data_IF_905693568907
#
_entry.id   IF_905693568907
#
_cell.length_a   1.000
_cell.length_b   1.000
_cell.length_c   1.000
_cell.angle_alpha   90.00
_cell.angle_beta   90.00
_cell.angle_gamma   90.00
#
_symmetry.space_group_name_H-M   'P 1'
#
loop_
_entity.id
_entity.type
_entity.pdbx_description
1 polymer ?
#
# COMPACT_ATOMS: atom_id res chain seq x y z
N UNK A 1 -32.90 12.18 -1.64
CA UNK A 1 -31.47 11.85 -2.41
C UNK A 1 -31.08 13.59 -2.52
N UNK A 2 -29.76 13.69 -2.18
CA UNK A 2 -28.86 14.66 -1.26
C UNK A 2 -28.54 15.63 -2.58
N UNK A 3 -28.34 15.05 -3.75
CA UNK A 3 -28.29 15.35 -4.97
C UNK A 3 -29.24 15.51 -6.51
N UNK A 4 -29.37 16.02 -7.38
CA UNK A 4 -30.45 16.36 -8.35
C UNK A 4 -29.66 15.37 -9.58
N UNK A 5 -30.79 14.85 -10.85
CA UNK A 5 -30.25 13.70 -11.78
C UNK A 5 -28.93 14.32 -12.15
N UNK A 6 -29.38 15.82 -12.55
CA UNK A 6 -28.65 16.90 -13.33
C UNK A 6 -26.77 16.78 -12.78
N UNK A 7 -26.96 16.92 -11.02
CA UNK A 7 -25.83 17.43 -10.57
C UNK A 7 -25.05 15.87 -10.41
N UNK A 8 -25.75 15.14 -10.46
CA UNK A 8 -24.64 13.52 -10.73
C UNK A 8 -24.02 13.31 -11.79
N UNK A 9 -24.62 13.61 -12.61
CA UNK A 9 -24.22 13.71 -14.23
C UNK A 9 -23.13 14.91 -14.58
N UNK A 10 -23.46 16.25 -13.80
CA UNK A 10 -21.84 16.85 -13.93
C UNK A 10 -21.27 16.18 -12.81
N UNK A 11 -21.20 15.95 -11.81
CA UNK A 11 -19.63 15.44 -11.13
C UNK A 11 -19.46 13.92 -11.69
N UNK A 12 -20.07 13.34 -12.70
CA UNK A 12 -19.41 12.06 -13.26
C UNK A 12 -18.52 12.44 -14.54
N UNK A 13 -19.32 13.22 -15.07
CA UNK A 13 -18.62 14.43 -16.25
C UNK A 13 -16.98 14.72 -16.30
N UNK A 14 -17.10 15.58 -14.75
CA UNK A 14 -15.51 16.45 -14.71
C UNK A 14 -14.93 15.52 -14.19
N UNK A 15 -15.31 13.56 -13.43
CA UNK A 15 -14.54 12.84 -13.60
C UNK A 15 -13.96 11.99 -14.25
N UNK A 16 -14.74 11.98 -15.43
CA UNK A 16 -14.35 11.13 -16.65
C UNK A 16 -13.41 12.01 -17.12
N UNK A 17 -13.52 13.05 -17.39
CA UNK A 17 -12.78 14.08 -17.92
C UNK A 17 -11.23 14.18 -17.45
N UNK A 18 -11.53 14.36 -16.30
CA UNK A 18 -9.89 14.23 -15.54
C UNK A 18 -9.03 12.92 -15.45
N UNK A 19 -10.31 11.82 -15.65
CA UNK A 19 -9.93 10.66 -16.20
C UNK A 19 -8.72 10.38 -17.17
N UNK A 20 -9.44 11.04 -18.15
CA UNK A 20 -9.19 11.29 -19.84
C UNK A 20 -8.02 12.04 -20.31
N UNK A 21 -7.67 13.12 -19.17
CA UNK A 21 -6.78 13.74 -19.10
C UNK A 21 -5.51 13.24 -18.13
N UNK A 22 -6.12 12.14 -17.53
CA UNK A 22 -4.68 11.70 -16.91
C UNK A 22 -4.79 10.28 -17.27
N UNK A 23 -4.08 10.08 -18.58
CA UNK A 23 -4.06 8.58 -19.48
C UNK A 23 -2.98 7.15 -18.62
N UNK A 24 -3.21 6.99 -17.54
CA UNK A 24 -2.73 6.25 -16.72
C UNK A 24 -2.71 6.24 -15.59
N UNK A 25 -3.08 7.48 -14.72
CA UNK A 25 -3.10 7.49 -13.12
C UNK A 25 -4.18 6.43 -12.34
N UNK A 26 -5.64 7.00 -13.19
CA UNK A 26 -6.77 6.11 -12.55
C UNK A 26 -6.87 4.92 -13.60
N UNK A 27 -7.47 3.60 -12.49
CA UNK A 27 -7.90 2.57 -13.23
C UNK A 27 -8.74 1.54 -12.96
N UNK A 28 -9.18 0.84 -13.57
CA UNK A 28 -9.90 -0.47 -13.16
C UNK A 28 -9.39 -1.29 -12.07
N UNK A 29 -8.22 -1.89 -12.91
CA UNK A 29 -7.31 -2.77 -12.54
C UNK A 29 -5.78 -2.47 -12.20
N UNK A 30 -5.13 -3.24 -12.06
CA UNK A 30 -3.49 -3.59 -12.46
C UNK A 30 -3.23 -3.21 -13.78
N UNK A 31 -3.83 -3.87 -14.78
CA UNK A 31 -3.70 -4.24 -15.94
C UNK A 31 -4.73 -3.87 -16.93
N UNK A 32 -6.12 -2.61 -15.97
CA UNK A 32 -7.09 -2.51 -16.81
C UNK A 32 -6.87 -1.17 -16.89
N UNK A 33 -7.26 0.01 -17.88
CA UNK A 33 -7.63 1.35 -17.81
C UNK A 33 -8.89 1.33 -17.81
N UNK A 34 -9.79 2.56 -17.19
CA UNK A 34 -11.12 2.44 -17.98
C UNK A 34 -10.91 2.93 -19.44
N UNK A 35 -12.10 2.70 -20.52
CA UNK A 35 -11.73 3.06 -21.52
C UNK A 35 -13.07 4.41 -21.63
N UNK A 36 -13.26 5.26 -22.85
CA UNK A 36 -13.63 6.93 -22.70
C UNK A 36 -15.72 6.50 -21.94
N UNK A 37 -16.05 6.82 -21.48
CA UNK A 37 -16.95 6.79 -20.32
C UNK A 37 -17.48 5.99 -19.89
N UNK A 38 -16.01 5.15 -19.13
CA UNK A 38 -16.66 3.91 -18.24
C UNK A 38 -16.50 4.36 -16.92
N UNK A 39 -15.55 5.16 -16.44
CA UNK A 39 -15.13 5.86 -15.17
C UNK A 39 -16.46 6.72 -15.05
N UNK A 40 -16.84 7.95 -15.47
CA UNK A 40 -18.17 8.57 -15.52
C UNK A 40 -19.13 7.50 -15.34
N UNK A 41 -19.56 6.61 -16.03
CA UNK A 41 -20.32 5.32 -15.68
C UNK A 41 -20.45 4.33 -14.22
N UNK A 42 -19.12 4.59 -13.55
CA UNK A 42 -18.81 4.16 -12.83
C UNK A 42 -18.73 5.06 -11.61
N UNK A 43 -18.97 6.23 -11.83
CA UNK A 43 -19.09 7.02 -10.69
C UNK A 43 -20.40 7.48 -10.66
N UNK A 44 -21.62 7.33 -11.40
CA UNK A 44 -23.16 7.15 -11.60
C UNK A 44 -23.24 6.00 -11.01
N UNK A 45 -22.88 5.13 -11.06
CA UNK A 45 -23.41 3.91 -10.64
C UNK A 45 -22.94 3.94 -9.01
N UNK A 46 -22.22 4.04 -8.80
CA UNK A 46 -21.39 5.03 -7.50
C UNK A 46 -22.87 5.28 -6.50
N UNK A 47 -22.73 6.48 -7.31
CA UNK A 47 -23.60 7.93 -6.37
C UNK A 47 -25.02 7.25 -6.10
N UNK A 48 -25.72 6.72 -7.42
CA UNK A 48 -27.12 5.73 -7.57
C UNK A 48 -27.14 4.65 -6.12
N UNK A 49 -26.11 4.37 -5.92
CA UNK A 49 -26.17 2.66 -4.81
C UNK A 49 -25.41 3.27 -3.70
N UNK A 50 -25.04 4.57 -3.31
CA UNK A 50 -24.51 5.21 -2.06
C UNK A 50 -25.36 4.73 -0.74
N UNK A 51 -25.07 3.97 0.24
CA UNK A 51 -26.02 4.00 1.39
C UNK A 51 -25.80 5.03 2.47
N UNK A 52 -26.72 5.70 3.15
CA UNK A 52 -26.69 6.42 4.79
C UNK A 52 -25.54 5.59 5.38
N UNK A 53 -24.96 6.79 6.14
CA UNK A 53 -23.99 6.84 7.48
C UNK A 53 -24.41 5.29 8.46
N UNK A 54 -25.86 5.59 8.85
CA UNK A 54 -26.49 4.51 9.92
C UNK A 54 -26.72 3.45 9.22
N UNK A 55 -27.00 3.11 7.49
CA UNK A 55 -26.73 1.85 7.18
C UNK A 55 -25.47 1.67 7.06
N UNK A 56 -24.36 2.27 6.92
CA UNK A 56 -23.30 1.35 6.63
C UNK A 56 -22.52 1.52 8.31
N UNK A 57 -23.14 1.94 9.00
CA UNK A 57 -23.34 1.46 10.56
C UNK A 57 -23.81 0.43 11.01
N UNK A 58 -25.28 -0.12 10.46
CA UNK A 58 -25.42 -1.20 11.32
C UNK A 58 -24.69 -2.47 10.21
N UNK A 59 -23.85 -2.26 9.14
CA UNK A 59 -22.99 -2.95 8.84
C UNK A 59 -21.83 -3.16 9.64
N UNK A 60 -21.35 -2.60 10.51
CA UNK A 60 -20.21 -2.27 12.02
C UNK A 60 -19.14 -1.75 10.82
N UNK A 61 -19.18 -0.48 10.04
CA UNK A 61 -18.60 0.68 9.59
C UNK A 61 -18.77 1.36 10.99
N UNK A 62 -17.48 2.25 10.79
CA UNK A 62 -17.37 3.42 11.25
C UNK A 62 -17.22 4.79 9.84
N UNK A 63 -17.66 5.80 10.08
CA UNK A 63 -17.88 6.88 9.08
C UNK A 63 -16.60 7.87 9.96
N UNK A 64 -16.09 8.29 9.39
CA UNK A 64 -14.97 9.53 9.66
C UNK A 64 -14.81 9.91 8.77
N UNK A 65 -14.79 11.78 9.19
CA UNK A 65 -14.78 12.75 8.73
C UNK A 65 -12.88 13.23 9.11
N UNK A 66 -11.88 13.04 8.44
CA UNK A 66 -10.37 12.96 8.61
C UNK A 66 -10.40 14.51 8.01
N UNK A 67 -9.29 15.51 9.42
CA UNK A 67 -9.21 17.02 9.23
C UNK A 67 -7.58 17.12 8.80
N UNK A 68 -6.88 17.39 7.95
CA UNK A 68 -5.61 17.90 7.39
C UNK A 68 -4.82 18.68 8.36
N UNK A 69 -5.29 19.53 8.41
CA UNK A 69 -5.25 21.22 8.31
C UNK A 69 -4.45 21.70 9.89
N UNK A 70 -3.88 20.81 10.82
CA UNK A 70 -3.91 20.64 12.41
C UNK A 70 -2.39 19.82 11.97
N UNK A 71 -1.23 19.86 12.84
CA UNK A 71 -0.02 19.68 12.58
C UNK A 71 -0.21 18.33 13.13
N UNK A 72 -1.20 17.58 13.74
CA UNK A 72 -1.59 16.14 13.78
C UNK A 72 -3.03 16.04 13.19
N UNK A 73 -3.22 14.89 12.42
CA UNK A 73 -4.55 15.61 11.73
C UNK A 73 -5.53 14.54 12.69
N UNK A 74 -6.72 15.51 12.58
CA UNK A 74 -7.92 14.96 13.57
C UNK A 74 -8.80 14.14 13.02
N UNK A 75 -9.68 13.04 13.88
CA UNK A 75 -10.49 12.56 12.83
C UNK A 75 -11.73 12.27 13.94
N UNK A 76 -12.83 12.84 13.44
CA UNK A 76 -14.13 12.88 13.97
C UNK A 76 -15.36 11.89 13.43
N UNK A 77 -15.78 11.06 14.64
CA UNK A 77 -16.50 9.75 14.25
C UNK A 77 -17.91 10.69 13.97
N UNK A 78 -18.14 10.04 12.79
CA UNK A 78 -20.17 10.91 12.75
C UNK A 78 -20.90 9.59 12.82
N UNK A 79 -22.51 9.86 13.44
CA UNK A 79 -23.03 8.49 14.08
C UNK A 79 -24.02 8.40 12.79
N UNK A 80 -24.23 9.40 12.41
CA UNK A 80 -25.49 9.65 11.32
C UNK A 80 -25.00 10.53 10.07
N UNK A 81 -26.00 11.12 9.18
CA UNK A 81 -25.82 11.15 7.87
C UNK A 81 -25.72 12.73 7.86
N UNK A 82 -26.81 12.98 9.13
CA UNK A 82 -26.85 14.68 9.29
C UNK A 82 -25.63 15.20 9.98
N UNK A 83 -25.27 14.27 11.02
CA UNK A 83 -23.59 14.60 11.22
C UNK A 83 -22.66 14.98 10.47
N UNK A 84 -22.69 13.83 9.61
CA UNK A 84 -21.88 14.09 8.71
C UNK A 84 -22.00 15.54 7.64
N UNK A 85 -23.05 15.73 7.26
CA UNK A 85 -23.28 16.83 6.55
C UNK A 85 -22.93 17.60 7.34
N UNK A 86 -23.42 17.88 8.75
CA UNK A 86 -22.75 19.01 9.67
C UNK A 86 -21.51 19.60 9.55
N UNK A 87 -20.87 18.38 9.95
CA UNK A 87 -19.16 18.03 10.14
C UNK A 87 -18.60 18.54 8.90
N UNK A 88 -18.89 18.55 7.39
CA UNK A 88 -18.36 18.79 6.22
C UNK A 88 -18.80 20.10 6.30
N UNK A 89 -19.66 20.36 6.74
CA UNK A 89 -19.76 22.39 6.78
C UNK A 89 -19.30 22.70 7.46
N UNK A 90 -18.96 22.64 8.63
CA UNK A 90 -17.92 23.12 9.82
C UNK A 90 -16.54 23.05 9.58
N UNK A 91 -16.03 22.06 8.43
CA UNK A 91 -15.07 21.75 8.32
C UNK A 91 -14.56 22.40 6.94
N UNK A 92 -15.99 23.24 6.40
CA UNK A 92 -15.95 24.41 5.18
C UNK A 92 -14.45 24.98 5.02
N UNK A 93 -13.81 24.42 3.60
CA UNK A 93 -12.25 25.28 3.03
C UNK A 93 -10.95 24.48 4.01
N UNK A 94 -11.43 23.40 4.65
CA UNK A 94 -10.10 22.99 5.20
C UNK A 94 -9.87 21.61 4.21
N UNK A 95 -8.79 21.07 4.05
CA UNK A 95 -8.14 19.83 3.78
C UNK A 95 -8.96 18.69 4.80
N UNK A 96 -10.04 17.92 3.98
CA UNK A 96 -10.80 17.18 4.44
C UNK A 96 -10.92 15.59 3.46
N UNK A 97 -10.91 14.77 4.66
CA UNK A 97 -11.26 13.48 3.87
C UNK A 97 -12.31 12.18 4.55
N UNK A 98 -13.49 11.74 3.34
CA UNK A 98 -14.22 10.93 4.31
C UNK A 98 -13.89 9.57 4.54
N UNK A 99 -13.71 8.89 5.10
CA UNK A 99 -12.71 8.06 5.37
C UNK A 99 -14.25 6.42 6.08
N UNK A 100 -13.89 5.87 6.05
CA UNK A 100 -14.68 3.87 6.69
C UNK A 100 -13.44 3.22 7.37
N UNK A 101 -13.93 3.42 8.58
CA UNK A 101 -13.25 2.22 9.49
C UNK A 101 -13.94 1.37 9.62
N UNK A 102 -13.35 -0.28 9.48
CA UNK A 102 -13.66 -1.28 9.75
C UNK A 102 -13.58 -1.74 10.94
N UNK A 103 -15.12 -1.38 11.61
CA UNK A 103 -15.16 -2.24 12.86
C UNK A 103 -15.30 -3.45 13.18
N UNK A 104 -15.81 -4.17 12.18
CA UNK A 104 -16.33 -5.41 11.46
C UNK A 104 -15.17 -6.62 12.57
N UNK A 105 -15.61 -7.65 13.26
CA UNK A 105 -14.48 -8.27 13.58
C UNK A 105 -14.33 -9.34 12.15
N UNK A 106 -14.31 -8.87 11.16
CA UNK A 106 -13.43 -9.96 9.98
C UNK A 106 -13.00 -10.74 10.44
N UNK A 107 -12.88 -12.29 10.90
CA UNK A 107 -12.11 -12.66 10.97
C UNK A 107 -11.38 -12.97 9.30
N UNK A 108 -10.32 -12.38 9.30
CA UNK A 108 -9.42 -12.45 8.27
C UNK A 108 -8.75 -13.78 8.36
N UNK A 109 -9.06 -14.69 7.48
CA UNK A 109 -8.13 -16.02 7.22
C UNK A 109 -6.57 -15.71 7.64
N UNK A 110 -6.16 -16.65 8.57
CA UNK A 110 -4.46 -15.94 8.47
C UNK A 110 -4.30 -16.54 6.98
N UNK A 111 -3.48 -14.72 7.11
CA UNK A 111 -2.81 -15.12 5.22
C UNK A 111 -2.25 -16.14 5.77
N UNK A 112 -2.24 -17.41 4.75
CA UNK A 112 -1.50 -18.47 4.84
C UNK A 112 -0.21 -17.89 4.35
N UNK A 113 0.86 -18.13 5.67
CA UNK A 113 2.57 -17.68 5.53
C UNK A 113 2.99 -19.17 4.57
N UNK A 114 3.21 -18.81 3.25
CA UNK A 114 3.60 -19.73 2.82
C UNK A 114 4.79 -20.15 2.84
N UNK A 115 5.58 -20.54 3.78
CA UNK A 115 6.28 -21.25 4.52
C UNK A 115 7.16 -20.33 5.93
N UNK A 116 7.15 -21.38 7.07
CA UNK A 116 7.92 -20.38 7.98
C UNK A 116 9.68 -20.13 7.53
N UNK A 117 9.67 -18.58 7.27
CA UNK A 117 11.15 -18.49 7.32
C UNK A 117 12.17 -19.62 7.61
N UNK A 118 13.16 -19.60 7.07
CA UNK A 118 14.68 -20.23 7.38
C UNK A 118 15.61 -19.75 8.40
N UNK A 119 15.39 -20.39 9.08
CA UNK A 119 16.77 -19.99 10.52
C UNK A 119 18.04 -19.90 9.93
N UNK A 120 18.46 -18.86 9.58
CA UNK A 120 19.93 -18.99 9.44
C UNK A 120 21.04 -18.88 10.64
N UNK A 121 20.15 -18.53 11.81
CA UNK A 121 21.41 -19.23 12.51
C UNK A 121 21.92 -20.60 13.01
N UNK A 122 20.83 -21.54 12.21
CA UNK A 122 21.50 -22.99 12.12
C UNK A 122 22.59 -22.79 11.26
N UNK A 123 23.21 -22.08 10.27
CA UNK A 123 24.27 -22.15 9.58
C UNK A 123 25.67 -21.91 10.32
N UNK A 124 26.80 -22.46 9.90
CA UNK A 124 27.97 -21.88 9.93
C UNK A 124 28.21 -20.99 9.29
N UNK A 125 28.05 -20.58 8.47
CA UNK A 125 27.97 -19.64 7.49
C UNK A 125 26.73 -19.30 6.37
N UNK A 126 26.40 -17.84 6.11
CA UNK A 126 25.88 -17.73 4.77
C UNK A 126 26.03 -16.74 4.23
N UNK A 127 25.59 -16.49 3.07
CA UNK A 127 25.89 -15.14 1.91
C UNK A 127 25.22 -14.07 1.71
N UNK A 128 25.55 -12.98 1.58
CA UNK A 128 24.86 -11.59 1.77
C UNK A 128 25.55 -10.94 0.43
N UNK A 129 24.47 -10.03 -0.09
CA UNK A 129 25.17 -8.53 -1.20
C UNK A 129 25.49 -7.37 -0.55
N UNK A 130 26.60 -7.41 -1.13
CA UNK A 130 27.41 -6.03 -0.53
C UNK A 130 27.43 -5.14 -1.51
N UNK A 131 27.56 -3.54 -1.64
CA UNK A 131 27.79 -2.61 -2.52
C UNK A 131 28.63 -1.45 -1.06
N UNK A 132 29.35 -0.61 -1.91
CA UNK A 132 30.23 0.65 -1.26
C UNK A 132 28.63 0.93 -0.16
N UNK A 133 27.92 1.24 -0.39
CA UNK A 133 27.18 1.90 0.48
C UNK A 133 26.18 0.98 1.29
N UNK A 134 26.50 -0.59 1.77
CA UNK A 134 26.45 -1.30 2.36
C UNK A 134 25.55 -2.71 1.89
N UNK A 135 24.63 -3.43 3.02
CA UNK A 135 24.29 -4.74 2.97
C UNK A 135 22.79 -4.63 2.38
N UNK A 136 22.45 -5.60 1.09
CA UNK A 136 21.02 -5.52 0.37
C UNK A 136 20.29 -5.98 1.19
N UNK A 137 19.00 -5.66 1.40
CA UNK A 137 17.75 -5.68 2.52
C UNK A 137 16.60 -6.32 1.19
N UNK A 138 16.38 -5.45 0.69
CA UNK A 138 15.54 -6.28 -0.62
C UNK A 138 15.15 -5.04 -1.61
N UNK A 139 14.56 -5.42 -2.63
CA UNK A 139 13.87 -4.92 -3.61
C UNK A 139 12.44 -4.26 -3.84
N UNK A 140 11.80 -3.34 -4.32
CA UNK A 140 10.62 -3.46 -4.81
C UNK A 140 10.78 -3.08 -6.58
N UNK A 141 9.63 -2.99 -6.99
CA UNK A 141 9.33 -2.55 -8.56
C UNK A 141 10.03 -1.43 -9.00
N UNK A 142 10.64 -0.19 -8.29
CA UNK A 142 11.01 0.51 -8.11
C UNK A 142 12.08 1.11 -7.22
N UNK A 143 12.51 0.63 -6.17
CA UNK A 143 13.78 0.92 -5.27
C UNK A 143 14.42 -0.44 -4.82
N UNK A 144 15.98 -0.03 -4.38
CA UNK A 144 16.98 -0.89 -3.87
C UNK A 144 17.02 -0.29 -2.39
N UNK A 145 16.87 -1.46 -1.51
CA UNK A 145 16.98 -1.34 -0.06
C UNK A 145 18.23 -1.73 0.61
N UNK A 146 19.16 -0.72 0.60
CA UNK A 146 20.76 -0.73 1.18
C UNK A 146 20.54 -0.55 3.02
N UNK A 147 21.07 -1.21 3.72
CA UNK A 147 21.48 -1.30 4.69
C UNK A 147 22.91 -0.23 5.03
N UNK A 148 23.20 0.92 5.77
CA UNK A 148 24.52 1.34 5.43
C UNK A 148 25.12 1.07 6.96
N UNK A 149 24.99 0.84 7.93
CA UNK A 149 25.48 0.44 8.87
C UNK A 149 24.90 -0.88 10.16
N UNK A 150 24.67 -1.40 9.33
CA UNK A 150 24.28 -2.79 10.44
C UNK A 150 25.31 -3.77 9.88
N UNK A 151 25.62 -4.57 10.96
CA UNK A 151 26.57 -6.07 11.08
C UNK A 151 25.64 -6.23 9.47
N UNK A 152 26.52 -7.99 9.49
CA UNK A 152 25.98 -8.77 7.93
C UNK A 152 25.02 -9.53 8.57
N UNK A 153 25.37 -9.81 10.06
CA UNK A 153 24.27 -11.03 10.74
C UNK A 153 22.91 -10.42 11.18
N UNK A 154 22.74 -9.29 10.84
CA UNK A 154 21.25 -8.26 11.04
C UNK A 154 20.34 -9.00 10.94
N UNK A 155 19.00 -9.18 10.87
CA UNK A 155 18.08 -9.57 10.56
C UNK A 155 17.17 -9.00 9.92
N UNK A 156 17.28 -7.66 9.39
CA UNK A 156 17.43 -6.83 8.19
C UNK A 156 18.17 -7.01 6.11
N UNK A 157 19.32 -7.90 6.89
CA UNK A 157 20.39 -8.03 6.01
C UNK A 157 19.33 -9.21 5.18
N UNK A 158 19.51 -8.97 3.68
CA UNK A 158 19.08 -10.08 2.81
C UNK A 158 20.29 -11.32 2.93
N UNK A 159 19.87 -13.01 3.44
CA UNK A 159 20.91 -13.88 3.23
C UNK A 159 20.36 -14.70 2.62
N UNK A 160 21.53 -15.52 2.08
CA UNK A 160 21.66 -16.67 0.64
C UNK A 160 21.98 -17.81 1.52
N UNK A 161 21.56 -19.32 1.13
CA UNK A 161 22.44 -20.24 1.80
C UNK A 161 23.43 -20.90 1.26
N UNK A 162 23.49 -19.93 0.52
CA UNK A 162 24.75 -20.99 -0.82
C UNK A 162 25.45 -19.41 -1.75
N UNK A 163 26.86 -19.55 -2.05
CA UNK A 163 27.34 -18.66 -2.83
C UNK A 163 26.05 -18.48 -4.60
N UNK A 164 25.87 -19.80 -4.83
CA UNK A 164 24.93 -20.02 -6.01
C UNK A 164 23.45 -19.31 -6.06
N UNK A 165 23.21 -19.47 -4.80
CA UNK A 165 22.03 -18.54 -4.42
C UNK A 165 22.00 -17.19 -4.90
N UNK A 166 22.93 -16.99 -3.91
CA UNK A 166 23.22 -15.39 -4.28
C UNK A 166 22.96 -14.91 -5.72
N UNK A 167 24.11 -15.89 -6.36
CA UNK A 167 24.84 -15.47 -7.63
C UNK A 167 23.11 -15.45 -8.63
N UNK A 168 22.77 -16.82 -8.53
CA UNK A 168 21.48 -17.05 -8.99
C UNK A 168 20.44 -15.58 -9.41
N UNK A 169 20.15 -15.35 -7.80
CA UNK A 169 19.27 -14.06 -7.29
C UNK A 169 19.92 -12.72 -7.83
N UNK A 170 21.48 -12.46 -8.46
CA UNK A 170 22.05 -11.36 -9.17
C UNK A 170 21.53 -11.59 -10.62
N UNK A 171 21.74 -12.91 -11.46
CA UNK A 171 20.92 -12.63 -12.31
C UNK A 171 19.98 -12.61 -12.53
N UNK A 172 19.12 -13.03 -11.87
CA UNK A 172 17.42 -12.98 -12.20
C UNK A 172 16.89 -11.28 -12.17
N UNK A 173 18.03 -10.61 -11.28
CA UNK A 173 17.94 -9.63 -11.10
C UNK A 173 18.33 -8.55 -11.83
N UNK A 174 19.86 -8.62 -13.17
CA UNK A 174 20.64 -7.82 -13.50
C UNK A 174 20.07 -6.40 -14.11
N UNK A 175 18.92 -6.66 -15.14
CA UNK A 175 18.42 -5.43 -15.61
C UNK A 175 18.25 -4.19 -13.96
N UNK A 176 17.39 -4.91 -12.84
CA UNK A 176 17.11 -3.96 -11.91
C UNK A 176 18.42 -3.59 -11.52
N UNK A 177 19.57 -4.44 -11.02
CA UNK A 177 20.87 -4.09 -10.49
C UNK A 177 21.96 -3.17 -11.27
N UNK A 178 21.69 -3.10 -12.37
CA UNK A 178 22.37 -2.92 -13.50
C UNK A 178 23.06 -1.09 -13.32
N UNK A 179 22.51 -0.46 -12.02
CA UNK A 179 23.29 0.71 -11.67
C UNK A 179 23.91 0.58 -10.38
N UNK A 180 24.21 -0.91 -9.71
CA UNK A 180 24.60 -1.13 -8.63
C UNK A 180 25.42 -2.57 -8.58
N UNK A 181 26.93 -1.91 -8.41
CA UNK A 181 27.34 -3.62 -8.20
C UNK A 181 27.74 -4.07 -7.16
N UNK A 182 27.14 -5.50 -7.00
CA UNK A 182 26.68 -6.20 -6.01
C UNK A 182 28.17 -6.88 -6.02
N UNK A 183 29.10 -7.26 -4.63
CA UNK A 183 29.86 -8.47 -4.16
C UNK A 183 28.82 -9.56 -3.54
N UNK A 184 29.57 -10.82 -3.61
CA UNK A 184 28.85 -11.75 -2.66
C UNK A 184 29.74 -12.03 -1.47
N UNK A 185 29.54 -11.54 -0.30
CA UNK A 185 29.96 -11.66 0.79
C UNK A 185 29.63 -13.02 1.40
N UNK A 186 30.93 -13.86 1.92
CA UNK A 186 30.82 -14.82 2.82
C UNK A 186 30.70 -14.33 4.21
N UNK A 187 30.25 -14.46 5.13
CA UNK A 187 29.78 -14.55 6.42
C UNK A 187 29.93 -15.67 7.43
N UNK A 188 31.13 -15.73 8.39
CA UNK A 188 31.00 -16.63 9.05
C UNK A 188 29.64 -16.25 10.20
N UNK A 189 28.71 -17.41 10.72
CA UNK A 189 27.83 -17.25 11.83
C UNK A 189 27.98 -18.02 13.31
N UNK A 190 29.21 -18.46 13.15
CA UNK A 190 29.58 -18.75 14.59
C UNK A 190 28.87 -19.75 14.80
N UNK A 191 28.56 -20.46 13.99
CA UNK A 191 27.53 -21.47 14.36
C UNK A 191 28.12 -22.54 15.54
N UNK A 192 26.68 -22.47 16.99
CA UNK A 192 27.20 -23.03 17.92
C UNK A 192 27.29 -24.92 17.06
N UNK A 193 28.48 -25.70 17.47
CA UNK A 193 28.63 -26.69 17.54
C UNK A 193 27.95 -27.26 18.63
N UNK A 194 26.79 -28.31 18.08
CA UNK A 194 25.98 -29.18 18.88
C UNK A 194 27.09 -30.55 19.12
#
# INVERSE_FOLDING_TARGET
MLFTAEEMQEIASIYEEANMNNRGGTRKSRNRTFEEGEFGRWILAGIKSAHTVEDYRKHGNAVIVVDYDHEYWQRHYVATTEELLDKIDELSGHSITVSFRNNRHVIHPPMRRKRTPFDFGTLSEFYVLRVEQGYFVKRSSRKIWLARIPEPQSQIVRKFKTEKAAQDYLDRNQKFFSGCVFEIECVQNGGVLS
#
